data_IF_181546359575
#
_entry.id   IF_181546359575
#
_cell.length_a   1.000
_cell.length_b   1.000
_cell.length_c   1.000
_cell.angle_alpha   90.00
_cell.angle_beta   90.00
_cell.angle_gamma   90.00
#
_symmetry.space_group_name_H-M   'P 1'
#
loop_
_entity.id
_entity.type
_entity.pdbx_description
1 polymer ?
#
# COMPACT_ATOMS: atom_id res chain seq x y z
N UNK A 1 -7.53 -11.81 -29.89
CA UNK A 1 -7.97 -11.73 -28.97
C UNK A 1 -7.48 -10.90 -27.53
N UNK A 2 -8.43 -10.43 -26.79
CA UNK A 2 -8.32 -9.48 -25.68
C UNK A 2 -8.57 -10.01 -24.66
N UNK A 3 -8.06 -9.93 -23.55
CA UNK A 3 -7.80 -10.54 -22.29
C UNK A 3 -7.56 -9.14 -21.44
N UNK A 4 -7.82 -8.95 -19.62
CA UNK A 4 -7.37 -8.44 -18.64
C UNK A 4 -7.45 -9.43 -17.69
N UNK A 5 -6.25 -8.84 -16.90
CA UNK A 5 -5.80 -9.52 -15.91
C UNK A 5 -5.28 -9.08 -14.69
N UNK A 6 -6.16 -9.19 -13.77
CA UNK A 6 -4.54 -8.03 -12.44
C UNK A 6 -3.39 -8.53 -12.56
N UNK A 7 -2.49 -9.94 -13.04
CA UNK A 7 -1.47 -10.38 -13.16
C UNK A 7 -1.15 -11.25 -14.50
N UNK A 8 0.41 -10.95 -14.25
CA UNK A 8 0.52 -11.45 -16.08
C UNK A 8 0.99 -12.95 -16.11
N UNK A 9 0.91 -13.69 -15.41
CA UNK A 9 1.05 -15.09 -15.16
C UNK A 9 -0.36 -15.59 -16.04
N UNK A 10 -1.43 -14.94 -15.88
CA UNK A 10 -2.67 -15.31 -16.49
C UNK A 10 -2.91 -15.03 -17.74
N UNK A 11 -2.22 -14.31 -18.63
CA UNK A 11 -2.16 -13.68 -19.38
C UNK A 11 -1.47 -15.04 -20.42
N UNK A 12 -0.34 -15.13 -19.88
CA UNK A 12 0.68 -16.24 -20.02
C UNK A 12 0.17 -17.63 -20.41
N UNK A 13 -0.41 -17.75 -19.69
CA UNK A 13 -1.60 -19.36 -19.45
C UNK A 13 -2.18 -19.09 -20.53
N UNK A 14 -3.12 -17.91 -21.09
CA UNK A 14 -4.02 -18.28 -22.08
C UNK A 14 -2.82 -18.00 -23.48
N UNK A 15 -1.95 -18.18 -22.88
CA UNK A 15 -0.44 -17.97 -24.80
C UNK A 15 -0.43 -16.43 -24.95
N UNK A 16 -0.85 -15.54 -24.91
CA UNK A 16 -0.56 -14.29 -24.79
C UNK A 16 1.40 -13.64 -25.01
N UNK A 17 1.60 -13.36 -26.37
CA UNK A 17 2.88 -12.85 -26.40
C UNK A 17 3.38 -11.79 -25.37
N UNK A 18 4.79 -11.84 -24.03
CA UNK A 18 4.72 -10.90 -23.48
C UNK A 18 4.92 -9.66 -24.04
N UNK A 19 5.52 -9.36 -25.16
CA UNK A 19 6.10 -8.70 -25.64
C UNK A 19 4.88 -7.70 -26.53
N UNK A 20 3.52 -8.33 -26.23
CA UNK A 20 2.13 -7.52 -26.60
C UNK A 20 1.15 -7.52 -25.23
N UNK A 21 1.83 -8.03 -24.16
CA UNK A 21 1.04 -7.74 -23.00
C UNK A 21 1.88 -6.57 -22.24
N UNK A 22 1.17 -5.50 -21.88
CA UNK A 22 1.11 -3.94 -21.31
C UNK A 22 -0.04 -3.95 -19.83
N UNK A 23 0.78 -3.18 -18.98
CA UNK A 23 0.20 -2.46 -18.23
C UNK A 23 -0.81 -1.65 -18.44
N UNK A 24 -2.14 -1.63 -17.57
CA UNK A 24 -3.05 -0.18 -17.43
C UNK A 24 -1.71 0.55 -17.13
N UNK A 25 -1.62 1.74 -17.17
CA UNK A 25 -1.19 3.29 -16.71
C UNK A 25 -2.46 3.26 -15.07
N UNK A 26 -1.60 3.98 -14.08
CA UNK A 26 -2.21 4.20 -12.75
C UNK A 26 -3.43 5.48 -13.12
N UNK A 27 -3.93 5.13 -12.33
CA UNK A 27 -5.10 6.53 -12.21
C UNK A 27 -5.91 7.27 -13.92
N UNK A 28 -5.66 5.47 -14.67
CA UNK A 28 -6.63 5.67 -16.42
C UNK A 28 -7.72 4.72 -16.42
N UNK A 29 -8.87 5.00 -17.19
CA UNK A 29 -9.96 4.23 -17.79
C UNK A 29 -9.69 4.27 -19.31
N UNK A 30 -9.30 3.22 -20.07
CA UNK A 30 -9.60 3.46 -21.10
C UNK A 30 -10.99 2.72 -21.49
N UNK A 31 -11.33 2.92 -22.44
CA UNK A 31 -12.81 2.55 -23.13
C UNK A 31 -12.62 1.45 -24.29
N UNK A 32 -12.98 0.79 -24.77
CA UNK A 32 -12.97 -0.35 -25.92
C UNK A 32 -14.24 -0.17 -26.33
N UNK A 33 -14.49 -0.47 -27.50
CA UNK A 33 -15.94 -1.24 -28.48
C UNK A 33 -15.34 -2.06 -29.21
N UNK A 34 -16.43 -3.74 -28.88
CA UNK A 34 -16.30 -4.31 -30.46
C UNK A 34 -16.93 -4.02 -31.10
N UNK A 35 -16.58 -4.12 -32.33
CA UNK A 35 -16.84 -3.71 -33.65
C UNK A 35 -17.34 -5.32 -34.17
N UNK A 36 -18.57 -4.97 -34.49
CA UNK A 36 -19.45 -6.34 -35.47
C UNK A 36 -19.59 -5.70 -36.70
N UNK A 37 -19.40 -6.87 -37.31
CA UNK A 37 -19.16 -6.94 -39.22
C UNK A 37 -21.01 -6.93 -39.41
N UNK A 38 -21.39 -6.31 -41.01
CA UNK A 38 -22.88 -6.21 -40.88
C UNK A 38 -23.21 -8.12 -41.21
N UNK A 39 -22.20 -9.12 -40.83
CA UNK A 39 -22.64 -10.19 -41.10
C UNK A 39 -22.42 -10.73 -38.99
N UNK A 40 -22.51 -10.11 -38.37
CA UNK A 40 -22.91 -10.42 -36.80
C UNK A 40 -21.19 -10.60 -36.20
N UNK A 41 -19.97 -11.21 -37.35
CA UNK A 41 -19.06 -11.64 -36.58
C UNK A 41 -17.89 -10.29 -36.17
N UNK A 42 -16.89 -10.80 -34.75
CA UNK A 42 -16.55 -9.66 -34.35
C UNK A 42 -15.68 -9.08 -35.29
N UNK A 43 -15.12 -7.85 -35.44
CA UNK A 43 -14.36 -7.06 -36.32
C UNK A 43 -12.75 -6.49 -35.85
N UNK A 44 -12.64 -7.39 -34.21
CA UNK A 44 -11.82 -6.80 -33.23
C UNK A 44 -12.00 -5.50 -32.61
N UNK A 45 -11.29 -5.32 -31.81
CA UNK A 45 -11.20 -4.54 -30.67
C UNK A 45 -10.68 -2.62 -30.88
N UNK A 46 -11.65 -1.87 -30.63
CA UNK A 46 -11.04 -0.94 -31.15
C UNK A 46 -11.44 0.38 -29.51
N UNK A 47 -10.28 0.90 -29.59
CA UNK A 47 -10.38 2.37 -28.44
C UNK A 47 -12.16 3.16 -28.92
N UNK A 48 -12.41 3.36 -27.78
CA UNK A 48 -13.49 4.40 -27.65
C UNK A 48 -13.73 5.29 -27.55
N UNK A 49 -12.59 6.17 -27.33
CA UNK A 49 -12.01 7.32 -27.15
C UNK A 49 -10.17 7.44 -26.58
N UNK A 50 -9.70 8.84 -26.20
CA UNK A 50 -8.58 9.19 -25.32
C UNK A 50 -8.62 8.30 -23.96
N UNK A 51 -7.65 7.88 -23.34
CA UNK A 51 -8.24 7.43 -21.85
C UNK A 51 -8.47 8.84 -21.47
N UNK A 52 -9.38 8.65 -19.83
CA UNK A 52 -9.02 9.87 -19.00
C UNK A 52 -8.71 9.07 -17.71
N UNK A 53 -8.19 10.05 -16.96
CA UNK A 53 -8.38 9.83 -15.39
C UNK A 53 -8.96 9.75 -14.34
N UNK A 54 -8.89 8.76 -13.85
CA UNK A 54 -9.96 8.25 -12.72
C UNK A 54 -10.43 9.58 -11.69
N UNK A 55 -9.05 9.96 -11.22
CA UNK A 55 -8.87 11.05 -10.53
C UNK A 55 -8.35 12.54 -10.90
N UNK A 56 -8.71 13.97 -10.42
CA UNK A 56 -7.68 14.93 -10.54
C UNK A 56 -7.76 15.52 -9.63
N UNK A 57 -6.13 15.84 -9.31
CA UNK A 57 -5.86 16.52 -7.86
C UNK A 57 -6.02 17.92 -8.29
N UNK A 58 -5.92 18.84 -7.28
CA UNK A 58 -6.24 20.11 -7.18
C UNK A 58 -4.79 20.49 -6.82
N UNK A 59 -4.11 21.60 -7.32
CA UNK A 59 -2.50 21.83 -6.95
C UNK A 59 -2.96 23.13 -5.99
N UNK A 60 -3.24 23.60 -6.08
CA UNK A 60 -3.79 25.32 -5.28
C UNK A 60 -3.32 24.97 -3.81
N UNK A 61 -2.12 25.64 -3.54
CA UNK A 61 -1.74 25.37 -2.03
C UNK A 61 -2.41 26.67 -1.41
N UNK A 62 -3.35 26.43 -0.12
CA UNK A 62 -3.87 27.22 0.72
C UNK A 62 -3.86 27.31 2.35
N UNK A 63 -4.04 25.75 2.32
CA UNK A 63 -4.01 25.44 4.00
C UNK A 63 -3.14 25.60 4.69
N UNK A 64 -3.08 26.48 5.77
CA UNK A 64 -2.04 26.67 7.24
C UNK A 64 -2.12 25.54 8.11
N UNK A 65 -2.77 24.34 8.06
CA UNK A 65 -3.15 23.68 9.14
C UNK A 65 -3.54 22.20 8.58
N UNK A 66 -3.10 21.43 9.37
CA UNK A 66 -2.86 19.81 8.89
C UNK A 66 -4.09 19.39 9.87
N UNK A 67 -5.07 19.97 9.88
CA UNK A 67 -6.61 19.88 10.81
C UNK A 67 -7.07 19.39 9.72
N UNK A 68 -7.49 19.10 8.82
CA UNK A 68 -8.61 18.76 7.48
C UNK A 68 -7.88 17.22 7.46
N UNK A 69 -6.38 17.98 6.95
CA UNK A 69 -5.75 16.18 6.74
C UNK A 69 -6.06 15.46 7.46
N UNK A 70 -5.54 15.49 9.33
CA UNK A 70 -5.89 14.37 10.24
C UNK A 70 -7.01 13.90 10.14
N UNK A 71 -8.24 14.66 9.72
CA UNK A 71 -9.85 14.66 10.06
C UNK A 71 -9.90 13.55 8.63
N UNK A 72 -8.99 13.97 7.30
CA UNK A 72 -9.30 12.74 6.25
C UNK A 72 -8.77 11.56 6.19
N UNK A 73 -7.67 11.72 7.49
CA UNK A 73 -6.38 10.46 7.64
C UNK A 73 -7.59 9.36 8.70
N UNK A 74 -7.87 10.32 9.53
CA UNK A 74 -8.77 9.40 10.73
C UNK A 74 -9.96 8.59 9.62
N UNK A 75 -10.62 9.00 8.70
CA UNK A 75 -12.04 9.03 7.80
C UNK A 75 -11.37 7.85 6.90
N UNK A 76 -10.23 7.80 6.52
CA UNK A 76 -9.52 7.03 5.66
C UNK A 76 -9.25 5.56 6.28
N UNK A 77 -8.77 5.51 7.56
CA UNK A 77 -8.48 4.30 8.43
C UNK A 77 -9.92 3.62 8.65
N UNK A 78 -10.85 4.50 9.00
CA UNK A 78 -12.00 4.02 9.60
C UNK A 78 -12.78 3.53 8.56
N UNK A 79 -13.01 4.27 7.08
CA UNK A 79 -13.47 3.53 5.88
C UNK A 79 -12.88 1.88 5.83
N UNK A 80 -11.37 1.87 5.83
CA UNK A 80 -10.86 0.90 5.70
C UNK A 80 -10.97 -0.29 6.40
N UNK A 81 -10.97 -0.21 7.86
CA UNK A 81 -11.64 -1.27 8.81
C UNK A 81 -13.11 -1.43 9.06
N UNK A 82 -13.81 -1.08 8.33
CA UNK A 82 -15.06 -0.82 8.82
C UNK A 82 -15.70 -2.39 8.91
N UNK A 83 -16.28 -2.90 9.58
CA UNK A 83 -16.81 -4.53 9.52
C UNK A 83 -16.33 -5.74 9.34
N UNK A 84 -14.48 -5.28 9.21
CA UNK A 84 -13.64 -6.64 8.80
C UNK A 84 -12.22 -6.33 10.42
N UNK A 85 -12.05 -7.62 10.10
CA UNK A 85 -10.68 -7.65 11.48
C UNK A 85 -9.63 -7.09 10.67
N UNK A 86 -8.88 -6.03 10.93
CA UNK A 86 -7.81 -5.88 10.44
C UNK A 86 -6.31 -6.40 10.86
N UNK A 87 -5.44 -6.50 10.38
CA UNK A 87 -3.73 -6.09 10.89
C UNK A 87 -2.72 -5.31 10.44
N UNK A 88 -2.12 -4.91 11.28
CA UNK A 88 -0.59 -3.91 10.75
C UNK A 88 0.58 -4.63 11.10
N UNK A 89 1.55 -4.71 10.38
CA UNK A 89 2.81 -4.40 10.46
C UNK A 89 3.70 -3.50 11.22
N UNK A 90 4.23 -3.55 12.50
CA UNK A 90 4.41 -2.71 12.98
C UNK A 90 6.38 -2.57 12.14
N UNK A 91 6.90 -1.13 12.23
CA UNK A 91 8.16 -1.05 11.62
C UNK A 91 8.07 0.15 12.69
N UNK A 92 9.73 0.34 12.55
CA UNK A 92 10.56 1.87 13.29
C UNK A 92 9.76 3.42 12.47
N UNK A 93 9.65 3.27 11.75
CA UNK A 93 8.74 4.12 11.17
C UNK A 93 7.95 4.91 11.51
N UNK A 94 7.45 5.93 11.38
CA UNK A 94 6.16 6.95 12.04
C UNK A 94 5.13 6.24 11.50
N UNK A 95 4.96 5.45 10.17
CA UNK A 95 3.85 5.78 9.33
C UNK A 95 3.20 4.65 9.89
N UNK A 96 4.15 3.41 10.23
CA UNK A 96 3.01 2.25 10.78
C UNK A 96 2.57 2.82 12.28
N UNK A 97 3.77 3.62 12.99
CA UNK A 97 2.95 3.85 14.19
C UNK A 97 1.93 4.52 14.42
N UNK A 98 1.81 5.62 13.44
CA UNK A 98 0.74 6.75 13.14
C UNK A 98 -0.59 5.78 12.52
N UNK A 99 -0.54 4.71 12.10
CA UNK A 99 -1.35 3.89 12.01
C UNK A 99 -2.23 3.08 13.08
N UNK A 100 -1.25 3.29 14.04
CA UNK A 100 -1.43 2.29 15.11
C UNK A 100 -2.19 2.93 15.96
N UNK A 101 -1.85 4.20 16.02
CA UNK A 101 -2.18 5.01 16.88
C UNK A 101 -3.77 5.55 16.67
N UNK A 102 -4.22 5.61 15.42
CA UNK A 102 -5.43 5.94 14.66
C UNK A 102 -6.45 4.77 14.97
N UNK A 103 -5.87 3.12 15.14
CA UNK A 103 -6.32 2.46 15.20
C UNK A 103 -7.29 2.47 17.12
N UNK A 104 -6.17 2.78 17.30
CA UNK A 104 -6.21 2.74 19.00
C UNK A 104 -7.36 3.84 19.10
N UNK A 105 -7.35 4.87 18.76
CA UNK A 105 -8.01 6.17 19.37
C UNK A 105 -9.46 6.52 18.88
N UNK A 106 -9.63 5.73 17.65
CA UNK A 106 -11.08 5.22 16.84
C UNK A 106 -11.84 4.14 17.49
N UNK A 107 -11.26 3.42 18.49
CA UNK A 107 -11.63 2.03 19.07
C UNK A 107 -12.27 1.15 17.63
N UNK A 108 -11.32 1.20 16.48
CA UNK A 108 -11.44 0.28 15.35
C UNK A 108 -11.37 -1.00 15.77
N UNK A 109 -11.85 -2.28 14.93
CA UNK A 109 -11.79 -3.91 14.75
C UNK A 109 -10.66 -4.28 15.09
N UNK A 110 -10.60 -5.35 15.98
CA UNK A 110 -9.44 -5.79 16.45
C UNK A 110 -8.48 -6.18 15.64
N UNK A 111 -7.29 -5.10 15.76
CA UNK A 111 -6.39 -5.31 15.04
C UNK A 111 -4.88 -5.71 15.52
N UNK A 112 -4.62 -6.99 14.69
CA UNK A 112 -3.34 -7.81 15.35
C UNK A 112 -1.72 -6.94 15.08
N UNK A 113 -1.28 -6.29 15.83
CA UNK A 113 0.17 -5.71 15.64
C UNK A 113 1.62 -6.60 15.36
N UNK A 114 1.69 -7.04 14.41
CA UNK A 114 2.97 -7.69 14.08
C UNK A 114 4.17 -6.76 13.86
N UNK A 115 5.48 -7.49 14.48
CA UNK A 115 6.54 -6.86 13.97
C UNK A 115 8.02 -7.95 14.35
N UNK A 116 8.86 -7.92 12.92
CA UNK A 116 9.84 -8.87 13.18
C UNK A 116 11.07 -8.00 13.80
N UNK A 117 10.88 -6.77 14.67
CA UNK A 117 12.05 -5.98 15.39
C UNK A 117 12.07 -6.61 16.84
N UNK A 118 13.24 -5.29 17.32
CA UNK A 118 13.27 -6.28 18.58
C UNK A 118 12.32 -5.85 19.41
N UNK A 119 12.05 -7.28 20.32
CA UNK A 119 10.35 -7.15 21.06
C UNK A 119 11.01 -6.08 21.95
N UNK A 120 11.63 -5.59 23.07
CA UNK A 120 11.59 -4.84 23.71
C UNK A 120 11.16 -3.35 22.87
N UNK A 121 11.24 -2.96 21.70
CA UNK A 121 11.10 -1.88 21.08
C UNK A 121 9.39 -1.72 20.87
N UNK A 122 8.73 -3.26 20.36
CA UNK A 122 7.52 -3.83 20.14
C UNK A 122 6.63 -3.55 21.45
N UNK A 123 7.30 -4.38 22.79
CA UNK A 123 6.64 -4.00 23.78
C UNK A 123 6.32 -2.39 24.56
N UNK A 124 7.35 -1.53 24.36
CA UNK A 124 7.32 -0.05 24.81
C UNK A 124 6.36 0.48 23.96
N UNK A 125 6.30 0.21 23.00
CA UNK A 125 5.37 0.67 21.90
C UNK A 125 3.59 0.13 22.12
N UNK A 126 3.46 -0.84 22.10
CA UNK A 126 2.46 -1.17 22.96
C UNK A 126 2.09 -0.91 24.04
N UNK A 127 2.85 -0.48 24.89
CA UNK A 127 2.31 -0.21 26.22
C UNK A 127 1.98 1.57 26.24
N UNK A 128 2.56 2.50 24.97
CA UNK A 128 2.33 3.46 25.15
C UNK A 128 1.08 3.20 23.94
N UNK A 129 0.62 2.77 23.24
CA UNK A 129 -0.33 2.83 22.34
C UNK A 129 -1.30 1.41 22.34
N UNK A 130 -1.88 0.94 23.41
CA UNK A 130 -2.49 -0.34 23.04
C UNK A 130 -3.16 -0.70 22.25
N UNK A 131 -3.24 -1.93 21.66
CA UNK A 131 -3.97 -2.01 20.59
C UNK A 131 -5.46 -2.28 20.55
N UNK A 132 -6.22 -2.16 19.95
CA UNK A 132 -7.26 -1.58 20.12
C UNK A 132 -8.52 -2.79 20.70
N UNK A 133 -9.57 -2.81 21.20
CA UNK A 133 -9.97 -3.99 22.48
C UNK A 133 -10.15 -5.04 21.78
N UNK A 134 -9.91 -6.13 22.24
CA UNK A 134 -9.64 -7.46 21.41
C UNK A 134 -8.58 -7.76 20.65
N UNK A 135 -7.75 -7.01 20.10
CA UNK A 135 -6.55 -6.98 18.99
C UNK A 135 -5.21 -7.70 19.75
N UNK A 136 -4.25 -8.28 19.47
CA UNK A 136 -3.38 -9.00 20.18
C UNK A 136 -2.39 -8.50 19.62
N UNK A 137 -1.10 -8.03 20.19
CA UNK A 137 0.58 -7.81 19.57
C UNK A 137 1.16 -9.13 19.80
N UNK A 138 1.84 -9.03 18.72
CA UNK A 138 2.37 -10.66 18.15
C UNK A 138 4.67 -9.70 17.93
N UNK A 139 5.36 -10.15 18.27
CA UNK A 139 6.48 -10.67 18.11
C UNK A 139 6.66 -11.43 17.03
N UNK A 140 7.25 -11.24 16.11
CA UNK A 140 7.41 -12.70 15.20
C UNK A 140 8.67 -12.80 15.36
N UNK A 141 9.66 -13.64 15.68
CA UNK A 141 11.34 -13.90 15.84
C UNK A 141 11.46 -15.13 14.73
N UNK A 142 11.88 -15.12 13.70
CA UNK A 142 12.32 -15.93 12.57
C UNK A 142 13.66 -17.10 12.93
N UNK A 143 13.65 -18.06 12.83
CA UNK A 143 14.66 -18.93 13.01
C UNK A 143 15.16 -19.24 11.49
N UNK A 144 16.78 -19.61 11.53
CA UNK A 144 17.13 -19.69 10.01
C UNK A 144 16.14 -20.65 9.26
N UNK A 145 15.43 -21.40 9.67
CA UNK A 145 15.06 -23.35 9.14
C UNK A 145 13.63 -22.35 8.98
N UNK A 146 13.17 -21.63 9.69
CA UNK A 146 11.50 -20.56 8.87
C UNK A 146 11.83 -19.28 8.30
N UNK A 147 13.34 -19.16 7.90
CA UNK A 147 13.50 -17.99 7.19
C UNK A 147 14.11 -18.94 5.49
N UNK A 148 14.23 -20.27 5.69
CA UNK A 148 14.51 -20.87 4.42
C UNK A 148 13.61 -21.60 3.96
N UNK A 149 12.25 -21.97 5.17
CA UNK A 149 10.97 -22.51 4.47
C UNK A 149 10.10 -21.45 3.83
N UNK A 150 10.03 -19.92 4.77
CA UNK A 150 9.34 -19.18 3.76
C UNK A 150 10.01 -18.38 2.74
N UNK A 151 11.15 -19.01 2.31
CA UNK A 151 11.62 -18.36 1.10
C UNK A 151 11.27 -18.78 -0.11
N UNK A 152 11.13 -20.98 0.15
CA UNK A 152 10.99 -21.75 -0.36
C UNK A 152 9.57 -21.41 -0.80
N UNK A 153 8.65 -20.73 -0.23
CA UNK A 153 7.35 -20.60 -0.43
C UNK A 153 6.73 -19.13 -1.53
N UNK A 154 7.63 -18.00 -0.67
CA UNK A 154 7.42 -17.00 -1.55
C UNK A 154 8.06 -17.78 -2.90
N UNK A 155 9.31 -17.75 -3.33
CA UNK A 155 9.57 -18.27 -4.43
C UNK A 155 8.62 -19.34 -5.45
N UNK A 156 7.77 -19.92 -4.72
CA UNK A 156 6.64 -20.81 -4.92
C UNK A 156 5.13 -19.96 -5.68
N UNK A 157 4.91 -19.37 -4.77
CA UNK A 157 3.64 -19.05 -4.59
C UNK A 157 3.22 -17.48 -4.94
N UNK A 158 4.40 -16.76 -5.13
CA UNK A 158 4.37 -15.07 -5.11
C UNK A 158 4.67 -14.94 -6.38
N UNK A 159 4.00 -14.44 -7.66
CA UNK A 159 4.10 -14.03 -9.00
C UNK A 159 5.64 -13.17 -8.94
N UNK A 160 6.63 -13.38 -9.71
CA UNK A 160 7.60 -12.13 -9.65
C UNK A 160 7.23 -11.22 -10.32
N UNK A 161 7.60 -9.97 -9.74
CA UNK A 161 7.53 -8.73 -10.34
C UNK A 161 8.94 -8.09 -10.11
N UNK A 162 9.53 -7.37 -11.23
CA UNK A 162 10.73 -6.56 -11.18
C UNK A 162 10.13 -5.15 -10.72
N UNK A 163 11.30 -4.50 -9.53
CA UNK A 163 11.18 -3.43 -9.00
C UNK A 163 11.81 -2.33 -10.06
N UNK A 164 11.37 -0.89 -9.96
CA UNK A 164 11.84 0.06 -11.35
C UNK A 164 12.40 1.11 -10.30
N UNK A 165 11.67 1.28 -9.43
CA UNK A 165 12.43 2.57 -8.39
C UNK A 165 13.84 2.22 -8.14
N UNK A 166 14.98 3.34 -7.79
CA UNK A 166 16.28 3.30 -8.18
C UNK A 166 16.85 2.38 -6.92
N UNK A 167 16.57 2.56 -5.93
CA UNK A 167 17.32 2.02 -4.72
C UNK A 167 16.28 0.23 -4.79
N UNK A 168 15.14 -0.06 -5.20
CA UNK A 168 15.20 -1.46 -6.13
C UNK A 168 15.68 -2.07 -6.82
N UNK A 169 16.32 -1.08 -7.64
CA UNK A 169 16.49 -1.78 -8.98
C UNK A 169 17.50 -2.85 -9.00
N UNK A 170 17.38 -4.02 -10.03
CA UNK A 170 18.31 -5.56 -9.87
C UNK A 170 17.28 -6.27 -8.49
N UNK A 171 16.60 -5.87 -7.51
CA UNK A 171 15.65 -6.59 -6.72
C UNK A 171 14.02 -6.79 -7.65
N UNK A 172 13.75 -7.74 -7.16
CA UNK A 172 12.43 -8.13 -7.29
C UNK A 172 11.29 -8.41 -6.17
N UNK A 173 10.48 -9.07 -6.31
CA UNK A 173 9.21 -9.35 -5.06
C UNK A 173 10.37 -10.82 -4.49
N UNK A 174 10.59 -11.52 -4.81
CA UNK A 174 11.12 -12.71 -4.50
C UNK A 174 12.59 -12.40 -3.29
N UNK A 175 13.18 -11.52 -4.12
CA UNK A 175 14.45 -11.34 -3.42
C UNK A 175 14.19 -10.31 -2.61
N UNK A 176 13.55 -9.46 -2.06
CA UNK A 176 13.29 -8.80 -1.33
C UNK A 176 12.58 -8.89 -0.18
N UNK A 177 13.65 -8.99 0.89
CA UNK A 177 13.56 -9.42 2.63
C UNK A 177 12.21 -8.74 2.56
N UNK A 178 12.15 -7.87 2.38
CA UNK A 178 10.80 -7.27 3.06
C UNK A 178 9.47 -8.15 2.67
N UNK A 179 9.64 -8.73 1.60
CA UNK A 179 8.50 -9.49 0.99
C UNK A 179 8.43 -10.75 1.82
N UNK A 180 9.73 -11.34 2.16
CA UNK A 180 9.63 -12.73 3.14
C UNK A 180 9.24 -11.80 4.77
N UNK A 181 9.31 -11.13 5.20
CA UNK A 181 9.01 -10.59 6.44
C UNK A 181 7.44 -10.84 6.54
N UNK A 182 6.67 -9.97 4.81
CA UNK A 182 5.23 -9.72 4.74
C UNK A 182 4.68 -11.08 4.90
N UNK A 183 5.35 -11.95 4.17
CA UNK A 183 4.56 -13.09 3.70
C UNK A 183 4.91 -13.80 5.33
N UNK A 184 5.36 -14.10 6.51
CA UNK A 184 5.53 -14.66 7.36
C UNK A 184 4.09 -13.64 8.44
N UNK A 185 4.66 -12.67 8.26
CA UNK A 185 3.20 -11.79 8.99
C UNK A 185 1.51 -12.24 8.27
N UNK A 186 1.49 -12.57 7.11
CA UNK A 186 0.14 -12.86 6.33
C UNK A 186 -0.06 -14.10 7.28
N UNK A 187 0.80 -15.04 7.14
CA UNK A 187 0.54 -16.66 7.81
C UNK A 187 0.44 -16.36 9.52
N UNK A 188 0.78 -15.62 10.00
CA UNK A 188 0.59 -15.62 11.46
C UNK A 188 -0.42 -14.98 11.38
N UNK A 189 -1.02 -13.96 10.92
CA UNK A 189 -2.26 -13.64 10.63
C UNK A 189 -3.54 -14.29 10.77
N UNK A 190 -3.55 -15.21 9.66
CA UNK A 190 -4.38 -16.21 9.13
C UNK A 190 -4.36 -17.10 10.40
N UNK A 191 -2.88 -17.81 10.78
CA UNK A 191 -3.36 -18.12 12.04
C UNK A 191 -3.94 -17.88 12.82
N UNK A 192 -4.11 -17.22 13.38
CA UNK A 192 -4.82 -16.48 14.54
C UNK A 192 -5.86 -15.78 14.20
N UNK A 193 -6.42 -15.66 12.94
CA UNK A 193 -7.74 -15.14 12.97
C UNK A 193 -8.76 -16.53 12.93
N UNK A 194 -7.91 -18.25 12.37
CA UNK A 194 -8.28 -18.84 12.61
C UNK A 194 -8.57 -19.80 14.13
N UNK A 195 -7.59 -19.72 14.95
CA UNK A 195 -7.85 -20.19 15.95
C UNK A 195 -8.89 -19.36 16.72
N UNK A 196 -9.22 -18.01 16.38
CA UNK A 196 -10.01 -17.45 17.26
C UNK A 196 -11.61 -17.74 16.51
N UNK A 197 -11.67 -18.67 15.55
CA UNK A 197 -12.66 -19.03 14.65
C UNK A 197 -13.54 -20.29 15.82
N UNK A 198 -13.15 -20.63 16.96
CA UNK A 198 -14.08 -22.20 17.36
C UNK A 198 -15.39 -21.11 18.59
N UNK A 199 -16.28 -20.14 17.61
CA UNK A 199 -17.46 -20.01 17.69
C UNK A 199 -18.43 -20.54 16.64
N UNK A 200 -18.59 -21.48 16.77
CA UNK A 200 -19.87 -21.89 16.28
C UNK A 200 -20.70 -20.85 15.92
N UNK A 201 -20.39 -20.13 14.79
CA UNK A 201 -22.01 -19.78 14.30
C UNK A 201 -21.84 -19.50 12.42
N UNK A 202 -22.86 -19.65 12.10
CA UNK A 202 -23.00 -20.64 10.44
C UNK A 202 -22.27 -19.64 9.43
N UNK A 203 -20.99 -18.97 9.44
CA UNK A 203 -20.58 -18.01 8.93
C UNK A 203 -19.06 -18.30 8.77
N UNK A 204 -18.51 -18.21 7.83
CA UNK A 204 -17.10 -18.71 8.34
C UNK A 204 -16.42 -17.45 8.79
N UNK A 205 -15.45 -16.98 9.42
CA UNK A 205 -15.32 -15.84 9.70
C UNK A 205 -14.45 -15.34 8.50
N UNK A 206 -14.23 -13.95 8.13
CA UNK A 206 -13.80 -13.55 6.58
C UNK A 206 -12.23 -13.21 7.19
N UNK A 207 -11.57 -13.18 5.96
CA UNK A 207 -10.62 -13.15 6.21
C UNK A 207 -9.93 -11.82 7.01
N UNK A 208 -8.68 -12.06 7.89
CA UNK A 208 -8.12 -10.25 8.28
C UNK A 208 -8.25 -9.56 6.78
N UNK A 209 -8.17 -8.03 6.82
CA UNK A 209 -7.20 -6.78 5.99
C UNK A 209 -5.81 -6.59 6.34
N UNK A 210 -5.02 -6.32 5.71
CA UNK A 210 -3.68 -6.14 5.54
C UNK A 210 -4.11 -4.67 5.93
N UNK A 211 -3.66 -3.60 6.68
CA UNK A 211 -3.75 -2.36 6.68
C UNK A 211 -2.20 -1.83 6.47
N UNK A 212 -2.04 -1.15 5.48
CA UNK A 212 -0.55 -0.60 5.11
C UNK A 212 -0.59 0.78 5.49
N UNK A 213 0.80 0.94 5.58
CA UNK A 213 1.15 2.49 5.96
C UNK A 213 1.89 2.99 4.46
N UNK A 214 1.79 2.10 3.45
CA UNK A 214 2.60 2.73 2.21
C UNK A 214 1.73 3.67 1.70
N UNK A 215 2.28 4.51 1.14
CA UNK A 215 1.41 5.81 1.28
C UNK A 215 2.16 7.05 1.75
N UNK A 216 2.64 6.83 3.27
CA UNK A 216 3.26 8.17 3.84
C UNK A 216 4.43 8.72 3.52
N UNK A 217 5.37 7.63 2.97
CA UNK A 217 6.53 8.37 2.90
C UNK A 217 6.89 8.53 1.07
N UNK A 218 6.08 8.26 0.02
CA UNK A 218 5.73 8.65 -1.11
C UNK A 218 5.34 9.90 -1.43
N UNK A 219 3.85 9.88 -0.70
CA UNK A 219 3.19 10.99 -0.98
C UNK A 219 3.68 12.58 0.08
N UNK A 220 3.94 12.52 1.17
CA UNK A 220 4.17 12.96 2.34
C UNK A 220 5.52 14.17 2.26
N UNK A 221 6.28 12.67 2.87
CA UNK A 221 8.06 13.20 2.74
C UNK A 221 8.95 13.06 1.43
N UNK A 222 8.23 12.61 0.59
CA UNK A 222 9.29 11.99 -0.63
C UNK A 222 10.53 12.19 -0.39
N UNK A 223 10.71 11.20 0.00
CA UNK A 223 12.12 10.54 1.40
C UNK A 223 12.88 11.71 1.56
N UNK A 224 12.84 13.24 1.55
CA UNK A 224 13.55 14.14 2.01
C UNK A 224 12.79 15.05 3.46
N UNK A 225 14.10 15.73 3.20
CA UNK A 225 13.89 16.90 4.69
C UNK A 225 15.28 18.08 4.28
N UNK A 226 13.75 19.26 4.52
CA UNK A 226 14.71 20.57 4.45
C UNK A 226 15.87 20.62 3.46
N UNK A 227 15.95 20.04 2.29
CA UNK A 227 16.98 19.90 1.23
C UNK A 227 18.10 18.91 1.27
N UNK A 228 17.92 17.93 2.03
CA UNK A 228 18.19 17.02 2.23
C UNK A 228 17.52 15.64 1.61
N UNK A 229 18.60 14.67 1.13
CA UNK A 229 17.44 13.62 0.77
C UNK A 229 17.77 12.19 1.53
N UNK A 230 17.36 11.90 2.25
CA UNK A 230 16.99 10.76 3.04
C UNK A 230 16.77 9.36 2.46
N UNK A 231 16.37 9.42 0.83
CA UNK A 231 16.96 8.33 -0.20
C UNK A 231 17.11 8.87 -1.33
N UNK A 232 17.88 7.83 -2.05
CA UNK A 232 18.35 8.16 -3.68
C UNK A 232 16.87 8.45 -4.48
N UNK A 233 16.12 7.99 -3.96
CA UNK A 233 14.42 8.26 -4.55
C UNK A 233 14.03 9.47 -4.08
N UNK A 234 14.28 10.43 -3.22
CA UNK A 234 13.86 11.30 -2.60
C UNK A 234 13.23 12.52 -3.93
N UNK A 235 12.20 12.84 -3.58
CA UNK A 235 12.07 13.97 -4.74
C UNK A 235 11.66 15.19 -4.19
N UNK A 236 12.03 16.91 -4.55
CA UNK A 236 12.36 18.01 -3.74
C UNK A 236 13.20 18.01 -3.27
N UNK A 237 13.72 16.56 -2.26
CA UNK A 237 14.65 17.12 -1.26
C UNK A 237 13.71 16.89 0.29
N UNK A 238 12.66 17.29 0.11
CA UNK A 238 11.84 17.62 1.32
C UNK A 238 11.10 19.26 1.08
N UNK A 239 12.07 19.79 -0.08
CA UNK A 239 11.46 21.00 -0.52
C UNK A 239 10.40 21.66 -1.23
N UNK A 240 9.53 21.04 -0.79
CA UNK A 240 7.69 21.48 -1.23
C UNK A 240 7.95 23.21 -2.00
N UNK A 241 7.73 23.12 -3.46
CA UNK A 241 7.53 24.87 -3.94
C UNK A 241 6.45 24.95 -4.04
N UNK A 242 5.99 26.32 -4.29
CA UNK A 242 4.71 26.96 -4.13
C UNK A 242 3.85 26.65 -5.12
N UNK A 243 4.50 25.92 -6.24
CA UNK A 243 3.15 24.95 -7.39
C UNK A 243 4.38 23.82 -7.83
N UNK A 244 3.22 23.30 -6.86
CA UNK A 244 3.51 21.30 -7.15
C UNK A 244 3.01 21.01 -8.59
N UNK A 245 2.42 21.97 -9.51
CA UNK A 245 2.27 21.31 -10.64
C UNK A 245 4.02 21.37 -11.51
N UNK A 246 5.05 21.88 -11.14
CA UNK A 246 6.20 21.69 -11.69
C UNK A 246 6.85 20.82 -11.36
N UNK A 247 6.87 19.95 -10.02
CA UNK A 247 7.23 18.85 -9.59
C UNK A 247 6.26 17.69 -9.67
N UNK A 248 4.78 17.95 -10.23
CA UNK A 248 4.13 16.89 -9.77
C UNK A 248 3.31 15.75 -11.37
N UNK A 249 3.97 14.85 -11.25
CA UNK A 249 3.79 13.68 -10.13
C UNK A 249 5.33 13.31 -9.94
N UNK A 250 5.68 13.51 -8.90
CA UNK A 250 6.83 13.36 -8.11
C UNK A 250 7.65 11.99 -8.37
N UNK A 251 8.66 11.81 -8.28
CA UNK A 251 9.34 10.27 -8.53
C UNK A 251 8.72 9.21 -7.96
N UNK A 252 8.41 9.11 -6.55
CA UNK A 252 8.15 8.36 -5.79
C UNK A 252 6.41 8.01 -5.94
N UNK A 253 5.53 9.25 -6.59
CA UNK A 253 4.18 9.20 -6.56
C UNK A 253 3.22 8.08 -7.49
N UNK A 254 3.66 8.00 -8.56
CA UNK A 254 2.69 6.44 -9.52
C UNK A 254 3.97 5.88 -9.55
N UNK A 255 4.13 5.47 -10.57
CA UNK A 255 5.67 4.88 -11.33
C UNK A 255 6.67 4.66 -10.52
N UNK A 256 7.06 5.22 -9.69
CA UNK A 256 8.26 5.53 -8.38
C UNK A 256 8.56 4.15 -7.55
N UNK A 257 8.68 4.63 -6.68
CA UNK A 257 8.67 3.70 -5.36
C UNK A 257 7.55 3.15 -4.79
N UNK A 258 6.50 4.19 -5.13
CA UNK A 258 4.90 3.47 -4.96
C UNK A 258 4.73 2.28 -6.00
N UNK A 259 4.82 2.31 -6.53
CA UNK A 259 4.52 1.41 -7.45
C UNK A 259 4.85 0.06 -7.48
N UNK A 260 6.66 0.29 -6.48
CA UNK A 260 7.33 -1.19 -5.99
C UNK A 260 6.68 -1.95 -4.91
N UNK A 261 6.65 -0.37 -3.83
CA UNK A 261 5.65 -0.93 -2.77
C UNK A 261 4.39 -1.89 -2.76
N UNK A 262 3.92 -1.05 -3.79
CA UNK A 262 2.49 -1.53 -4.44
C UNK A 262 2.53 -2.76 -4.71
N UNK A 263 3.22 -3.09 -5.08
CA UNK A 263 3.68 -4.59 -5.83
C UNK A 263 3.95 -5.74 -4.99
N UNK A 264 4.72 -5.30 -4.42
CA UNK A 264 5.14 -6.41 -3.38
C UNK A 264 3.98 -6.75 -2.16
N UNK A 265 3.15 -5.57 -1.92
CA UNK A 265 2.32 -6.16 -0.88
C UNK A 265 1.00 -6.72 -1.69
N UNK A 266 0.83 -6.27 -3.02
CA UNK A 266 -0.50 -7.20 -3.58
C UNK A 266 -0.21 -8.06 -4.00
N UNK A 267 1.16 -8.31 -4.39
CA UNK A 267 2.04 -10.03 -4.68
C UNK A 267 2.16 -10.59 -3.56
N UNK A 268 2.20 -10.48 -2.90
CA UNK A 268 2.68 -11.17 -1.31
C UNK A 268 1.52 -11.56 -0.95
N UNK A 269 0.16 -10.28 -0.53
CA UNK A 269 -0.34 -10.72 0.16
C UNK A 269 -1.39 -11.13 -0.35
N UNK A 270 -1.59 -11.40 -1.32
CA UNK A 270 -2.79 -11.93 -2.98
C UNK A 270 -2.11 -13.29 -2.98
N UNK A 271 -0.80 -13.81 -2.30
CA UNK A 271 -0.55 -15.48 -3.14
C UNK A 271 -1.06 -15.58 -1.45
N UNK A 272 -1.19 -14.83 -0.41
CA UNK A 272 -2.32 -15.39 1.05
C UNK A 272 -3.64 -15.50 0.69
N UNK A 273 -3.81 -14.85 -0.21
CA UNK A 273 -5.87 -14.38 -0.05
C UNK A 273 -6.30 -13.28 0.70
N UNK A 274 -5.18 -12.91 1.19
CA UNK A 274 -5.25 -11.48 2.25
C UNK A 274 -5.67 -10.09 1.07
N UNK A 275 -6.69 -9.33 1.33
CA UNK A 275 -6.51 -7.91 0.63
C UNK A 275 -5.72 -6.88 1.70
N UNK A 276 -5.34 -6.40 0.62
CA UNK A 276 -4.58 -5.12 1.36
C UNK A 276 -4.79 -3.37 1.40
N UNK A 277 -4.93 -2.78 1.91
CA UNK A 277 -6.11 -1.82 2.36
C UNK A 277 -4.98 -0.64 2.38
N UNK A 278 -5.02 0.81 2.16
CA UNK A 278 -3.92 2.08 1.98
C UNK A 278 -4.38 3.07 2.25
N UNK A 279 -5.07 3.54 3.79
CA UNK A 279 -5.28 4.71 4.13
C UNK A 279 -4.65 5.85 3.79
N UNK A 280 -3.49 5.98 3.73
CA UNK A 280 -2.13 6.95 3.19
C UNK A 280 -2.84 7.18 1.58
N UNK A 281 -3.07 6.71 0.75
CA UNK A 281 -3.82 6.54 -0.67
C UNK A 281 -5.07 6.87 -0.47
N UNK A 282 -5.76 7.21 0.66
CA UNK A 282 -7.36 7.61 0.07
C UNK A 282 -6.83 8.88 -0.63
N UNK A 283 -7.79 9.16 -1.43
CA UNK A 283 -8.26 10.61 -2.47
C UNK A 283 -7.97 11.73 -1.93
N UNK A 284 -8.77 11.45 -0.82
CA UNK A 284 -8.92 12.50 0.18
C UNK A 284 -7.78 12.88 0.90
N UNK A 285 -7.04 11.99 2.07
CA UNK A 285 -5.80 12.30 2.09
C UNK A 285 -4.89 12.81 1.46
N UNK A 286 -4.57 12.15 -0.10
CA UNK A 286 -3.70 13.20 -0.92
C UNK A 286 -4.08 14.34 -1.17
N UNK A 287 -5.69 14.48 -1.58
CA UNK A 287 -6.01 16.03 -1.86
C UNK A 287 -5.99 17.09 -0.44
N UNK A 288 -6.20 16.66 0.52
CA UNK A 288 -5.95 17.10 1.71
C UNK A 288 -4.32 17.56 2.15
N UNK A 289 -3.35 16.56 2.17
CA UNK A 289 -1.95 17.14 1.85
C UNK A 289 -1.47 18.02 0.41
N UNK A 290 -1.94 17.96 -0.56
CA UNK A 290 -1.71 18.64 -1.91
C UNK A 290 -2.36 20.12 -1.05
N UNK A 291 -3.18 20.21 -0.61
CA UNK A 291 -3.92 21.81 -0.35
C UNK A 291 -2.94 22.45 0.50
N UNK A 292 -2.05 21.53 1.41
CA UNK A 292 -1.14 22.51 2.36
C UNK A 292 -0.44 23.66 1.91
N UNK A 293 0.20 24.39 2.35
CA UNK A 293 1.05 25.35 1.57
C UNK A 293 2.35 24.75 2.36
N UNK A 294 3.29 25.29 1.62
CA UNK A 294 4.54 24.31 1.32
C UNK A 294 5.22 24.91 2.66
N UNK A 295 4.93 26.09 3.58
CA UNK A 295 5.72 26.58 4.98
C UNK A 295 4.78 25.34 6.19
N UNK A 296 3.94 24.72 5.70
CA UNK A 296 2.42 23.72 6.39
C UNK A 296 3.35 22.41 6.21
N UNK A 297 3.74 22.05 5.10
CA UNK A 297 4.46 20.90 5.17
C UNK A 297 6.25 20.60 5.48
N UNK A 298 6.58 21.87 5.65
CA UNK A 298 8.19 22.46 5.31
C UNK A 298 8.15 22.42 8.02
N UNK A 299 9.38 21.73 7.88
CA UNK A 299 9.60 22.31 9.52
C UNK A 299 10.03 20.94 9.35
N UNK A 300 9.30 19.99 9.58
CA UNK A 300 9.52 18.61 10.39
C UNK A 300 9.18 17.63 9.12
N UNK A 301 10.03 16.05 9.48
CA UNK A 301 9.42 15.30 8.62
C UNK A 301 8.23 14.26 8.79
N UNK A 302 7.43 14.77 7.59
CA UNK A 302 5.95 14.37 6.99
C UNK A 302 5.27 15.14 8.42
N UNK A 303 5.28 15.98 8.79
CA UNK A 303 4.90 16.88 9.59
C UNK A 303 3.29 17.01 9.92
N UNK A 304 2.69 16.49 8.72
CA UNK A 304 0.83 16.22 9.28
C UNK A 304 0.71 14.91 10.35
N UNK A 305 1.75 14.06 10.44
CA UNK A 305 1.47 13.01 11.26
C UNK A 305 2.06 13.39 12.32
N UNK A 306 2.87 14.16 12.73
CA UNK A 306 3.55 14.49 14.10
C UNK A 306 2.31 15.91 14.73
N UNK A 307 1.56 16.57 13.99
CA UNK A 307 0.69 17.34 14.46
C UNK A 307 -0.62 16.36 15.24
#
# INVERSE_FOLDING_TARGET
RFAAASYRSALYGLGFDPGVIRSLPPNTVEAYTFGVSGTGQPRGLTAAGPPHAVCEFDFRQWKTSTADWRAAFAAAVAKRVRGQRAFIGLSSDSDSNALQLMLHRLHLAPCDVLSLEDQQMVERRYSLAPGPPGGEAGVILLNEEQVVAERHWVNKYVEPFQYRAQELRGNGVLRDPASLGLSTICRWAKRLARSRGNVVTAVQPKPPVFLSATGAGEIMGAYGLNGTALSEHSSARGLWPDDLGEVFPWLSFFLGALRDHLAKEEHVCGAHGLEVRYPFLDRRVVQEFLWLRADAKHGEYKRPLLD
#
